data_IF_806472999341
#
_entry.id   IF_806472999341
#
_cell.length_a   1.000
_cell.length_b   1.000
_cell.length_c   1.000
_cell.angle_alpha   90.00
_cell.angle_beta   90.00
_cell.angle_gamma   90.00
#
_symmetry.space_group_name_H-M   'P 1'
#
loop_
_entity.id
_entity.type
_entity.pdbx_description
1 polymer ?
#
# COMPACT_ATOMS: atom_id res chain seq x y z
N UNK A 1 -31.05 27.51 -8.01
CA UNK A 1 -29.49 27.22 -8.39
C UNK A 1 -28.84 26.12 -7.31
N UNK A 2 -29.33 25.05 -7.01
CA UNK A 2 -29.21 24.09 -5.95
C UNK A 2 -28.89 22.99 -6.06
N UNK A 3 -27.79 22.16 -6.80
CA UNK A 3 -26.99 20.82 -7.74
C UNK A 3 -25.95 21.02 -6.90
N UNK A 4 -25.15 21.59 -6.66
CA UNK A 4 -23.32 20.96 -6.03
C UNK A 4 -23.24 20.84 -4.53
N UNK A 5 -24.30 21.07 -4.19
CA UNK A 5 -23.99 21.16 -2.76
C UNK A 5 -24.32 19.96 -1.89
N UNK A 6 -24.91 19.12 -2.99
CA UNK A 6 -25.00 17.56 -2.45
C UNK A 6 -23.82 15.89 -2.78
N UNK A 7 -23.28 16.86 -3.70
CA UNK A 7 -22.08 16.01 -4.07
C UNK A 7 -20.65 15.99 -3.31
N UNK A 8 -20.36 17.38 -2.16
CA UNK A 8 -19.38 16.89 -1.06
C UNK A 8 -20.06 16.80 -0.40
N UNK A 9 -21.04 16.86 0.21
CA UNK A 9 -21.45 16.13 1.34
C UNK A 9 -21.70 14.42 1.23
N UNK A 10 -21.87 14.07 0.35
CA UNK A 10 -21.91 12.52 0.17
C UNK A 10 -20.24 11.86 0.01
N UNK A 11 -19.60 12.59 -0.14
CA UNK A 11 -18.25 11.62 -0.27
C UNK A 11 -17.27 11.53 1.07
N UNK A 12 -17.84 12.73 1.81
CA UNK A 12 -17.20 12.90 3.18
C UNK A 12 -18.07 11.89 4.20
N UNK A 13 -19.06 11.74 4.48
CA UNK A 13 -19.72 10.71 4.83
C UNK A 13 -19.61 9.25 4.85
N UNK A 14 -18.92 9.16 3.26
CA UNK A 14 -18.92 7.53 2.84
C UNK A 14 -17.25 7.27 3.55
N UNK A 15 -16.92 8.55 4.16
CA UNK A 15 -15.64 8.67 4.69
C UNK A 15 -15.67 8.16 5.85
N UNK A 16 -16.64 8.73 6.63
CA UNK A 16 -17.15 8.35 7.94
C UNK A 16 -17.70 7.54 8.45
N UNK A 17 -18.54 7.00 7.45
CA UNK A 17 -18.89 5.49 7.71
C UNK A 17 -17.85 4.74 7.58
N UNK A 18 -16.88 4.55 6.60
CA UNK A 18 -16.10 3.34 6.43
C UNK A 18 -14.81 3.30 8.02
N UNK A 19 -14.62 4.68 7.94
CA UNK A 19 -13.62 4.54 9.72
C UNK A 19 -14.76 4.05 10.96
N UNK A 20 -15.57 3.93 10.90
CA UNK A 20 -16.70 3.34 12.30
C UNK A 20 -16.74 2.21 11.77
N UNK A 21 -16.72 1.60 10.52
CA UNK A 21 -16.79 0.32 10.37
C UNK A 21 -15.38 -0.44 10.38
N UNK A 22 -14.46 0.32 10.54
CA UNK A 22 -12.96 -0.77 10.46
C UNK A 22 -12.90 -0.46 12.64
N UNK A 23 -13.41 0.12 13.34
CA UNK A 23 -13.29 0.08 14.58
C UNK A 23 -13.76 -1.13 15.09
N UNK A 24 -14.55 -1.50 14.52
CA UNK A 24 -15.51 -3.02 15.26
C UNK A 24 -14.63 -4.34 14.54
N UNK A 25 -13.85 -4.05 13.42
CA UNK A 25 -13.18 -5.46 13.24
C UNK A 25 -11.85 -5.57 13.80
N UNK A 26 -10.99 -4.29 14.22
CA UNK A 26 -9.95 -4.44 15.13
C UNK A 26 -10.40 -5.54 16.37
N UNK A 27 -11.15 -5.44 17.41
CA UNK A 27 -11.19 -6.59 18.14
C UNK A 27 -11.00 -8.31 17.86
N UNK A 28 -10.81 -8.07 16.94
CA UNK A 28 -10.98 -9.89 16.13
C UNK A 28 -9.49 -10.16 15.70
N UNK A 29 -8.40 -9.13 15.84
CA UNK A 29 -7.29 -9.21 14.64
C UNK A 29 -6.10 -8.28 15.51
N UNK A 30 -5.92 -8.77 16.84
CA UNK A 30 -5.02 -8.71 17.49
C UNK A 30 -4.43 -9.74 17.58
N UNK A 31 -3.26 -9.96 16.43
CA UNK A 31 -1.98 -10.96 16.19
C UNK A 31 -2.24 -11.43 14.89
N UNK A 32 -2.64 -11.33 13.63
CA UNK A 32 -2.89 -11.41 12.37
C UNK A 32 -1.83 -10.80 11.45
N UNK A 33 -0.66 -11.23 10.79
CA UNK A 33 -0.15 -10.75 10.11
C UNK A 33 -1.40 -9.38 8.97
N UNK A 34 -0.23 -8.53 8.46
CA UNK A 34 -1.62 -7.34 7.32
C UNK A 34 -1.31 -8.84 6.08
N UNK A 35 -0.39 -9.13 6.12
CA UNK A 35 -0.18 -9.98 4.48
C UNK A 35 -1.45 -10.93 4.78
N UNK A 36 -1.52 -11.60 6.07
CA UNK A 36 -2.24 -12.77 5.78
C UNK A 36 -3.52 -12.15 5.84
N UNK A 37 -4.05 -11.14 6.19
CA UNK A 37 -6.42 -10.23 5.82
C UNK A 37 -5.87 -9.95 4.58
N UNK A 38 -5.01 -9.71 4.20
CA UNK A 38 -5.43 -9.48 2.76
C UNK A 38 -5.74 -10.96 1.77
N UNK A 39 -4.61 -11.75 1.72
CA UNK A 39 -4.52 -13.03 1.57
C UNK A 39 -5.77 -13.97 1.70
N UNK A 40 -6.42 -13.84 3.03
CA UNK A 40 -7.87 -13.94 3.13
C UNK A 40 -9.17 -13.39 2.69
N UNK A 41 -9.37 -12.16 2.43
CA UNK A 41 -9.71 -11.09 1.97
C UNK A 41 -10.14 -11.05 0.25
N UNK A 42 -9.26 -11.81 -0.61
CA UNK A 42 -9.00 -11.97 -1.60
C UNK A 42 -9.36 -13.95 -1.66
N UNK A 43 -10.26 -14.03 -2.32
CA UNK A 43 -10.55 -15.45 -2.96
C UNK A 43 -9.67 -15.86 -3.45
N UNK A 44 -8.56 -16.81 -2.92
CA UNK A 44 -7.05 -16.79 -3.43
C UNK A 44 -7.52 -18.13 -4.51
N UNK A 45 -7.49 -18.33 -5.55
CA UNK A 45 -7.73 -19.54 -6.34
C UNK A 45 -6.63 -20.50 -6.40
N UNK A 46 -7.24 -21.56 -6.05
CA UNK A 46 -6.36 -22.63 -6.06
C UNK A 46 -5.91 -23.49 -7.09
N UNK A 47 -4.40 -23.17 -7.06
CA UNK A 47 -3.49 -23.74 -8.45
C UNK A 47 -3.44 -24.82 -8.19
N UNK A 48 -4.17 -26.16 -7.44
CA UNK A 48 -4.37 -27.37 -7.57
C UNK A 48 -4.04 -28.33 -8.82
N UNK A 49 -4.91 -28.20 -9.71
CA UNK A 49 -4.89 -29.16 -11.03
C UNK A 49 -3.49 -28.65 -11.88
N UNK A 50 -3.00 -27.59 -11.60
CA UNK A 50 -1.82 -27.64 -12.77
C UNK A 50 -0.57 -28.23 -12.35
N UNK A 51 -0.74 -29.01 -10.82
CA UNK A 51 0.76 -29.03 -10.20
C UNK A 51 1.21 -30.71 -10.71
N UNK A 52 0.25 -31.61 -10.98
CA UNK A 52 0.84 -33.00 -11.06
C UNK A 52 1.69 -33.36 -12.03
N UNK A 53 0.74 -32.70 -13.37
CA UNK A 53 2.00 -32.61 -15.05
C UNK A 53 3.31 -31.97 -14.65
N UNK A 54 3.37 -30.39 -14.30
CA UNK A 54 4.51 -29.95 -13.66
C UNK A 54 5.70 -30.55 -12.96
N UNK A 55 4.85 -31.25 -12.00
CA UNK A 55 5.94 -32.03 -10.86
C UNK A 55 6.64 -33.49 -11.68
N UNK A 56 6.12 -34.25 -12.72
CA UNK A 56 6.49 -35.14 -13.65
C UNK A 56 7.26 -34.52 -14.40
N UNK A 57 7.13 -33.36 -15.15
CA UNK A 57 8.31 -32.78 -15.95
C UNK A 57 9.57 -32.12 -14.56
N UNK A 58 9.04 -31.89 -13.63
CA UNK A 58 10.55 -31.54 -12.68
C UNK A 58 11.26 -32.62 -12.41
N UNK A 59 10.52 -33.82 -11.84
CA UNK A 59 11.46 -35.18 -11.57
C UNK A 59 12.27 -35.55 -12.96
N UNK A 60 11.96 -35.12 -14.20
CA UNK A 60 12.55 -35.63 -15.13
C UNK A 60 14.15 -34.82 -15.71
N UNK A 61 14.27 -33.77 -14.85
CA UNK A 61 15.48 -32.43 -14.63
C UNK A 61 15.04 -31.84 -13.87
N UNK A 62 15.61 -32.37 -12.53
CA UNK A 62 15.51 -32.02 -11.12
C UNK A 62 16.82 -30.34 -11.09
N UNK A 63 17.91 -30.56 -11.46
CA UNK A 63 18.80 -29.75 -11.80
C UNK A 63 18.39 -28.44 -12.70
N UNK A 64 17.45 -28.82 -13.50
CA UNK A 64 16.79 -27.60 -14.93
C UNK A 64 15.55 -26.59 -13.60
N UNK A 65 14.92 -27.80 -13.49
CA UNK A 65 13.71 -27.59 -12.34
C UNK A 65 13.82 -26.28 -11.05
N UNK A 66 15.41 -26.69 -10.48
CA UNK A 66 15.78 -26.17 -9.23
C UNK A 66 16.05 -24.46 -9.54
N UNK A 67 16.61 -24.90 -11.48
CA UNK A 67 17.09 -23.19 -11.67
C UNK A 67 16.50 -22.45 -11.92
N UNK A 68 15.27 -23.13 -12.53
CA UNK A 68 13.77 -22.12 -12.88
C UNK A 68 13.07 -21.65 -11.79
N UNK A 69 13.38 -22.89 -10.64
CA UNK A 69 13.12 -22.00 -9.24
C UNK A 69 13.45 -20.87 -8.73
N UNK A 70 14.84 -21.29 -8.97
CA UNK A 70 15.56 -19.91 -8.45
C UNK A 70 15.31 -18.46 -9.45
N UNK A 71 15.24 -18.86 -10.85
CA UNK A 71 14.63 -17.46 -11.52
C UNK A 71 13.40 -16.56 -11.35
N UNK A 72 12.63 -17.66 -10.60
CA UNK A 72 11.09 -17.04 -10.52
C UNK A 72 11.46 -16.68 -8.99
N UNK A 73 12.00 -16.96 -8.06
CA UNK A 73 12.08 -16.32 -6.53
C UNK A 73 13.02 -14.84 -6.96
N UNK A 74 13.97 -14.83 -8.17
CA UNK A 74 14.55 -13.95 -8.25
C UNK A 74 13.99 -12.78 -9.16
N UNK A 75 13.09 -13.35 -9.91
CA UNK A 75 12.33 -12.35 -10.31
C UNK A 75 11.33 -11.23 -9.43
N UNK A 76 10.44 -12.29 -8.52
CA UNK A 76 9.90 -11.58 -7.60
C UNK A 76 10.63 -10.71 -7.18
N UNK A 77 11.65 -11.33 -6.72
CA UNK A 77 12.43 -10.27 -5.43
C UNK A 77 12.78 -9.04 -6.16
N UNK A 78 13.44 -9.33 -7.27
CA UNK A 78 13.53 -7.99 -8.05
C UNK A 78 12.26 -6.92 -8.24
N UNK A 79 10.81 -7.47 -7.68
CA UNK A 79 9.94 -6.53 -8.32
C UNK A 79 8.51 -6.49 -6.72
N UNK A 80 9.56 -6.58 -5.76
CA UNK A 80 9.26 -6.51 -4.06
C UNK A 80 8.07 -4.91 -4.52
N UNK A 81 9.26 -3.78 -4.94
CA UNK A 81 8.48 -2.42 -5.03
C UNK A 81 8.00 -2.12 -6.34
N UNK A 82 6.69 -2.58 -6.93
CA UNK A 82 6.09 -2.13 -8.08
C UNK A 82 6.26 -0.42 -8.23
N UNK A 83 6.00 0.15 -7.33
CA UNK A 83 6.22 1.17 -7.32
C UNK A 83 7.17 1.70 -6.16
N UNK A 84 8.16 2.83 -6.27
CA UNK A 84 8.97 3.61 -5.44
C UNK A 84 8.22 4.24 -4.24
N UNK A 85 8.22 3.80 -2.97
CA UNK A 85 7.19 4.01 -2.15
C UNK A 85 7.47 5.71 -1.59
N UNK A 86 6.20 6.81 -1.16
CA UNK A 86 6.52 7.77 -1.45
C UNK A 86 7.16 8.11 0.55
N UNK A 87 8.01 9.16 0.55
CA UNK A 87 8.35 9.47 1.66
C UNK A 87 6.84 10.50 2.32
N UNK A 88 6.65 10.04 3.48
CA UNK A 88 5.64 9.98 4.18
C UNK A 88 5.36 10.77 5.25
N UNK A 89 6.86 10.61 6.03
CA UNK A 89 7.22 11.74 7.00
C UNK A 89 7.74 13.09 6.46
N UNK A 90 8.22 13.49 5.35
CA UNK A 90 8.54 14.62 4.20
C UNK A 90 6.77 14.77 4.23
N UNK A 91 5.88 14.28 3.89
CA UNK A 91 4.65 14.67 3.51
C UNK A 91 3.47 15.50 4.79
N UNK A 92 4.35 14.95 5.95
CA UNK A 92 3.38 15.18 7.00
C UNK A 92 3.99 16.01 7.54
N UNK A 93 5.76 16.65 7.74
CA UNK A 93 6.20 17.99 7.75
C UNK A 93 5.91 18.78 7.42
N UNK A 94 5.49 18.72 5.87
CA UNK A 94 5.16 19.57 5.23
C UNK A 94 4.08 19.82 5.10
N UNK A 95 2.50 19.34 5.70
CA UNK A 95 1.59 19.63 5.88
C UNK A 95 1.78 20.70 6.76
N UNK A 96 2.30 20.13 7.93
CA UNK A 96 1.98 20.74 9.50
C UNK A 96 2.77 22.23 9.30
N UNK A 97 3.74 22.02 8.45
CA UNK A 97 4.73 23.58 8.26
C UNK A 97 3.48 24.44 7.41
N UNK A 98 2.94 24.07 6.57
CA UNK A 98 1.92 24.90 5.85
C UNK A 98 0.38 24.97 6.66
N UNK A 99 0.05 24.19 7.34
CA UNK A 99 -0.87 24.56 8.12
C UNK A 99 -0.42 25.55 9.18
N UNK A 100 0.56 25.09 10.19
CA UNK A 100 0.97 26.67 10.95
C UNK A 100 1.08 27.72 10.51
N UNK A 101 1.71 28.23 8.85
CA UNK A 101 1.88 29.48 7.79
C UNK A 101 0.40 30.15 8.54
N UNK A 102 -0.59 28.77 7.62
CA UNK A 102 -2.06 29.19 7.25
C UNK A 102 -2.60 30.06 8.61
N UNK A 103 -2.06 29.17 9.91
CA UNK A 103 -2.99 29.49 10.92
C UNK A 103 -2.56 31.15 11.39
N UNK A 104 -0.85 30.88 11.02
CA UNK A 104 -0.46 32.40 11.68
C UNK A 104 -0.60 33.43 10.98
N UNK A 105 -1.51 33.16 9.25
CA UNK A 105 -1.54 34.13 8.52
C UNK A 105 -0.45 34.91 7.51
N UNK A 106 0.25 34.02 7.67
CA UNK A 106 2.30 33.95 6.84
C UNK A 106 2.02 34.11 5.52
N UNK A 107 1.09 33.34 5.16
CA UNK A 107 1.28 33.16 3.59
C UNK A 107 -0.31 34.06 2.98
N UNK A 108 0.26 34.25 1.48
CA UNK A 108 -1.30 35.01 0.73
C UNK A 108 -1.96 33.96 0.19
N UNK A 109 -3.34 33.96 -0.18
CA UNK A 109 -4.37 32.97 -0.53
C UNK A 109 -4.12 32.46 -1.68
N UNK A 110 -3.09 32.63 -2.52
CA UNK A 110 -2.98 32.18 -3.82
C UNK A 110 -1.67 31.52 -3.32
N UNK A 111 -0.34 31.61 -2.35
CA UNK A 111 0.51 30.69 -1.88
C UNK A 111 -0.56 29.40 -1.17
N UNK A 112 -1.43 29.73 0.11
CA UNK A 112 -2.03 29.04 0.55
C UNK A 112 -2.79 27.99 -0.85
N UNK A 113 -2.93 28.53 -1.72
CA UNK A 113 -3.61 27.49 -2.88
C UNK A 113 -2.97 26.66 -3.36
N UNK A 114 -1.73 27.26 -3.87
CA UNK A 114 -0.08 26.31 -4.91
C UNK A 114 0.16 24.94 -3.19
N UNK A 115 0.48 25.50 -2.12
CA UNK A 115 0.68 24.68 -1.42
C UNK A 115 -0.11 23.52 -0.70
N UNK A 116 -1.56 23.58 -0.56
CA UNK A 116 -2.40 23.21 -0.90
C UNK A 116 -2.82 22.39 -1.91
N UNK A 117 -2.54 22.24 -3.28
CA UNK A 117 -2.65 21.49 -4.32
C UNK A 117 -1.35 20.76 -4.38
N UNK A 118 -0.56 21.32 -3.66
CA UNK A 118 0.91 20.29 -3.83
C UNK A 118 0.93 19.21 -2.85
N UNK A 119 0.31 19.89 -1.71
CA UNK A 119 0.10 18.41 -0.50
C UNK A 119 -1.08 17.43 -1.01
N UNK A 120 -1.99 17.77 -1.54
CA UNK A 120 -3.06 17.03 -2.25
C UNK A 120 -2.52 16.43 -3.48
N UNK A 121 -1.33 16.68 -4.67
CA UNK A 121 -1.54 15.83 -5.46
C UNK A 121 -0.18 14.41 -4.69
N UNK A 122 0.21 15.14 -3.79
CA UNK A 122 1.53 13.93 -2.93
C UNK A 122 0.36 12.64 -2.52
N UNK A 123 -0.38 13.28 -1.78
CA UNK A 123 -1.55 12.24 -1.44
C UNK A 123 -2.31 11.65 -2.38
N UNK A 124 -2.60 12.17 -3.28
CA UNK A 124 -3.29 11.18 -4.63
C UNK A 124 -2.00 10.33 -5.21
N UNK A 125 -0.90 10.59 -5.31
CA UNK A 125 -0.19 9.90 -5.72
C UNK A 125 0.36 8.73 -4.68
N UNK A 126 0.26 8.87 -3.28
CA UNK A 126 0.51 7.94 -2.21
C UNK A 126 -0.42 6.69 -2.23
N UNK A 127 -1.95 7.05 -1.96
CA UNK A 127 -2.64 6.57 -2.31
C UNK A 127 -2.68 5.37 -3.92
N UNK A 128 -2.69 5.78 -4.82
CA UNK A 128 -2.47 5.00 -5.81
C UNK A 128 -1.12 4.20 -5.75
N UNK A 129 -0.30 4.83 -5.65
CA UNK A 129 0.82 3.53 -4.79
C UNK A 129 0.65 2.86 -4.16
N UNK A 130 -0.01 2.93 -2.94
CA UNK A 130 -0.76 2.32 -1.82
C UNK A 130 -1.11 0.67 -2.86
N UNK A 131 -2.41 1.15 -3.35
CA UNK A 131 -3.08 0.26 -3.81
C UNK A 131 -2.38 -0.66 -4.62
N UNK A 132 -1.96 -0.20 -5.52
CA UNK A 132 -0.83 -1.06 -6.43
C UNK A 132 -0.12 -1.45 -5.64
N UNK A 133 0.98 -1.60 -5.31
CA UNK A 133 2.05 -1.78 -4.44
C UNK A 133 1.92 -3.00 -3.34
N UNK A 134 0.39 -2.77 -3.09
CA UNK A 134 -0.18 -3.82 -1.99
C UNK A 134 -0.77 -4.81 -2.65
N UNK A 135 -1.83 -5.08 -4.02
CA UNK A 135 -1.97 -5.63 -4.68
C UNK A 135 -1.13 -6.43 -5.86
N UNK A 136 -0.16 -5.93 -5.85
CA UNK A 136 0.86 -6.63 -6.46
C UNK A 136 1.73 -7.37 -5.79
N UNK A 137 1.84 -6.88 -4.65
CA UNK A 137 2.76 -7.91 -3.61
C UNK A 137 1.85 -9.18 -2.82
N UNK A 138 0.91 -8.86 -3.27
CA UNK A 138 -0.58 -10.06 -2.82
C UNK A 138 -0.05 -10.92 -3.76
N UNK A 139 0.09 -10.41 -5.22
CA UNK A 139 -0.04 -11.43 -6.50
C UNK A 139 1.35 -12.08 -6.04
N UNK A 140 2.22 -11.43 -6.38
CA UNK A 140 3.60 -12.07 -6.17
C UNK A 140 4.01 -13.06 -4.93
N UNK A 141 3.11 -12.48 -3.69
CA UNK A 141 2.87 -13.89 -2.99
C UNK A 141 2.47 -14.87 -3.80
N UNK A 142 1.48 -15.26 -3.81
CA UNK A 142 0.79 -15.93 -4.56
C UNK A 142 1.80 -17.11 -5.56
N UNK A 143 2.48 -15.98 -6.03
CA UNK A 143 3.11 -16.91 -6.91
C UNK A 143 4.47 -17.67 -6.12
N UNK A 144 4.79 -16.89 -5.15
CA UNK A 144 6.31 -17.33 -4.14
C UNK A 144 5.18 -18.65 -3.59
N UNK A 145 4.22 -18.82 -3.48
CA UNK A 145 3.53 -19.78 -2.59
C UNK A 145 3.23 -20.94 -3.69
N UNK A 146 3.21 -21.03 -4.66
CA UNK A 146 3.25 -21.87 -5.81
C UNK A 146 4.40 -22.38 -6.51
N UNK A 147 6.15 -21.77 -6.12
CA UNK A 147 7.24 -21.83 -6.09
C UNK A 147 7.43 -22.58 -5.17
N UNK A 148 7.22 -22.26 -3.77
CA UNK A 148 7.45 -22.93 -2.73
C UNK A 148 6.94 -24.37 -2.75
N UNK A 149 5.87 -24.46 -2.93
CA UNK A 149 4.66 -25.95 -3.23
C UNK A 149 6.00 -26.54 -4.40
N UNK A 150 6.32 -26.05 -5.66
CA UNK A 150 7.47 -26.90 -6.71
C UNK A 150 8.26 -27.52 -5.79
N UNK A 151 8.81 -26.92 -4.96
CA UNK A 151 10.16 -27.06 -4.06
C UNK A 151 9.82 -27.87 -3.02
N UNK A 152 9.01 -27.62 -2.31
CA UNK A 152 8.57 -29.18 -1.57
C UNK A 152 7.99 -30.59 -2.13
N UNK A 153 7.67 -30.48 -3.18
CA UNK A 153 7.10 -31.50 -4.19
C UNK A 153 8.51 -31.88 -4.64
N UNK A 154 9.45 -31.30 -4.77
CA UNK A 154 11.13 -32.18 -5.22
C UNK A 154 11.58 -32.48 -4.25
N UNK A 155 11.36 -31.96 -3.17
CA UNK A 155 11.78 -31.98 -1.63
C UNK A 155 11.24 -33.76 -1.05
N UNK A 156 10.32 -34.11 -1.40
CA UNK A 156 9.73 -35.11 -1.38
C UNK A 156 9.99 -36.53 -1.92
N UNK A 157 10.21 -35.63 -3.25
CA UNK A 157 10.76 -37.13 -4.12
C UNK A 157 12.67 -37.28 -3.83
N UNK A 158 13.27 -36.56 -3.19
CA UNK A 158 14.58 -37.07 -2.83
C UNK A 158 15.01 -37.02 -1.56
N UNK A 159 13.97 -36.83 -0.68
CA UNK A 159 14.38 -37.34 0.98
C UNK A 159 14.44 -39.29 0.76
N UNK A 160 14.85 -39.77 0.27
CA UNK A 160 14.93 -41.48 -0.07
C UNK A 160 16.61 -41.14 0.40
N UNK A 161 16.84 -41.59 1.55
CA UNK A 161 17.95 -41.93 2.01
C UNK A 161 19.47 -42.25 1.70
N UNK A 162 19.08 -43.06 0.22
CA UNK A 162 20.29 -43.70 -1.07
C UNK A 162 20.55 -42.38 -2.09
N UNK A 163 19.05 -41.25 -1.74
CA UNK A 163 19.46 -40.21 -3.14
C UNK A 163 20.59 -39.26 -1.94
N UNK A 164 19.81 -39.00 -0.57
CA UNK A 164 20.26 -37.53 -0.13
C UNK A 164 21.81 -38.03 -0.07
N UNK A 165 22.17 -39.06 0.23
CA UNK A 165 24.02 -39.51 0.19
C UNK A 165 24.70 -39.60 -1.04
N UNK A 166 24.05 -39.02 -2.09
CA UNK A 166 24.49 -39.16 -3.63
C UNK A 166 24.52 -38.10 -4.19
N UNK A 167 23.79 -37.22 -3.56
CA UNK A 167 23.37 -35.84 -4.09
C UNK A 167 23.55 -34.64 -2.94
N UNK A 168 24.60 -34.08 -2.33
CA UNK A 168 24.37 -33.54 -1.31
C UNK A 168 24.02 -31.94 -1.86
N UNK A 169 25.02 -31.74 -3.22
CA UNK A 169 25.26 -30.62 -3.65
C UNK A 169 23.43 -30.18 -4.23
N UNK A 170 22.54 -31.02 -4.99
CA UNK A 170 21.02 -30.56 -5.07
C UNK A 170 20.51 -30.47 -3.87
N UNK A 171 20.97 -30.96 -2.62
CA UNK A 171 19.99 -30.89 -1.72
C UNK A 171 20.71 -29.95 -0.51
N UNK A 172 21.63 -29.08 -0.76
CA UNK A 172 21.96 -28.03 -0.04
C UNK A 172 21.73 -26.44 -1.49
N UNK A 173 21.63 -27.09 -2.48
CA UNK A 173 20.54 -25.95 -3.59
C UNK A 173 19.66 -26.04 -3.13
N UNK A 174 18.90 -26.76 -2.81
CA UNK A 174 17.18 -26.82 -2.59
C UNK A 174 16.73 -25.41 -0.95
N UNK A 175 17.79 -26.03 0.01
CA UNK A 175 18.32 -24.94 1.37
C UNK A 175 18.19 -23.69 0.82
N UNK A 176 19.28 -23.61 -0.11
CA UNK A 176 19.08 -22.11 -0.75
C UNK A 176 18.02 -21.54 -0.87
N UNK A 177 17.56 -22.38 -1.59
CA UNK A 177 16.01 -22.06 -2.16
C UNK A 177 15.01 -21.48 -1.32
N UNK A 178 14.80 -22.29 -0.08
CA UNK A 178 14.37 -22.21 1.29
C UNK A 178 14.44 -20.74 1.47
N UNK A 179 15.83 -20.48 1.81
CA UNK A 179 16.43 -19.67 2.77
C UNK A 179 15.58 -18.23 1.44
N UNK A 180 16.19 -18.64 0.65
CA UNK A 180 15.68 -16.88 -0.49
C UNK A 180 14.39 -16.79 -0.56
N UNK A 181 13.33 -17.59 -0.42
CA UNK A 181 11.97 -17.92 -0.68
C UNK A 181 11.28 -16.95 0.45
N UNK A 182 12.03 -17.66 2.04
CA UNK A 182 11.82 -16.82 3.21
C UNK A 182 12.39 -15.67 3.05
N UNK A 183 13.74 -14.98 2.97
CA UNK A 183 14.12 -13.37 2.82
C UNK A 183 13.17 -12.59 1.72
N UNK A 184 12.21 -13.44 0.54
CA UNK A 184 11.39 -12.70 -0.40
C UNK A 184 10.16 -12.26 0.33
N UNK A 185 9.59 -13.08 0.95
CA UNK A 185 8.28 -13.66 1.74
C UNK A 185 8.87 -12.40 2.65
N UNK A 186 9.75 -12.16 4.02
CA UNK A 186 10.02 -11.54 4.18
C UNK A 186 9.58 -9.38 3.81
N UNK A 187 10.20 -9.85 2.87
CA UNK A 187 10.25 -8.16 1.65
C UNK A 187 9.19 -8.12 1.54
N UNK A 188 8.16 -8.96 1.17
CA UNK A 188 6.53 -8.54 0.19
C UNK A 188 5.96 -8.47 1.42
N UNK A 189 6.34 -9.08 2.87
CA UNK A 189 5.47 -8.69 4.37
C UNK A 189 5.32 -7.47 4.46
N UNK A 190 6.77 -6.87 4.32
CA UNK A 190 7.43 -5.28 4.72
C UNK A 190 6.60 -4.24 4.18
N UNK A 191 5.85 -4.62 2.63
CA UNK A 191 5.33 -3.49 1.42
C UNK A 191 4.04 -3.51 1.98
N UNK A 192 3.30 -4.55 2.63
CA UNK A 192 2.40 -4.21 3.68
C UNK A 192 2.09 -3.58 4.71
N UNK A 193 3.13 -3.86 5.33
CA UNK A 193 3.39 -3.18 6.88
C UNK A 193 4.11 -1.76 6.77
N UNK A 194 4.19 -1.48 5.50
CA UNK A 194 4.70 0.02 5.45
C UNK A 194 3.61 0.78 5.26
N UNK A 195 2.85 0.37 4.40
CA UNK A 195 1.21 1.10 4.59
C UNK A 195 0.70 1.12 5.72
N UNK A 196 0.30 0.10 6.28
CA UNK A 196 -0.11 0.43 7.31
C UNK A 196 0.28 0.89 8.32
N UNK A 197 1.38 0.66 9.07
CA UNK A 197 2.30 1.49 9.94
C UNK A 197 2.59 2.83 9.69
N UNK A 198 2.34 3.13 8.48
CA UNK A 198 2.31 4.55 8.36
C UNK A 198 0.98 5.16 7.81
N UNK A 199 -0.12 4.57 7.99
CA UNK A 199 -1.40 5.06 7.78
C UNK A 199 -2.08 6.30 9.23
N UNK A 200 -1.39 6.37 10.18
CA UNK A 200 -2.02 7.45 11.21
C UNK A 200 -0.79 9.29 10.59
N UNK A 201 0.11 8.67 10.62
CA UNK A 201 1.22 9.85 9.66
C UNK A 201 0.43 10.35 8.64
N UNK A 202 -0.14 9.39 7.80
CA UNK A 202 -0.85 10.34 6.55
C UNK A 202 -2.20 10.16 6.62
N UNK A 203 -3.10 10.06 7.68
CA UNK A 203 -3.99 10.28 7.70
C UNK A 203 -3.81 11.91 8.95
N UNK A 204 -2.88 12.24 9.43
CA UNK A 204 -2.65 13.72 10.03
C UNK A 204 -2.60 14.46 8.65
N UNK A 205 -1.89 13.87 7.82
CA UNK A 205 -1.33 15.23 6.65
C UNK A 205 -3.00 15.43 5.96
N UNK A 206 -3.43 14.11 5.76
CA UNK A 206 -4.90 14.28 5.31
C UNK A 206 -5.81 15.70 6.06
N UNK A 207 -5.71 15.21 7.50
CA UNK A 207 -6.51 15.95 8.44
C UNK A 207 -5.90 17.82 8.05
N UNK A 208 -4.60 17.86 8.37
CA UNK A 208 -3.52 18.88 8.23
C UNK A 208 -4.37 19.62 6.67
N UNK A 209 -4.34 18.81 5.63
CA UNK A 209 -4.83 19.55 4.43
C UNK A 209 -6.47 19.98 4.27
N UNK A 210 -6.97 19.06 5.01
CA UNK A 210 -8.31 19.66 5.37
C UNK A 210 -8.91 21.07 6.39
N UNK A 211 -8.06 20.89 7.03
CA UNK A 211 -8.11 22.60 7.63
C UNK A 211 -7.50 23.20 7.00
N UNK A 212 -6.31 23.13 6.33
CA UNK A 212 -5.23 24.17 5.83
C UNK A 212 -6.94 24.79 4.36
N UNK A 213 -7.68 24.00 4.20
CA UNK A 213 -8.48 24.24 2.96
C UNK A 213 -9.83 24.84 3.86
N UNK A 214 -10.51 24.51 4.59
CA UNK A 214 -11.16 25.27 5.70
C UNK A 214 -10.54 26.60 5.65
N UNK A 215 -9.36 27.00 6.65
CA UNK A 215 -9.11 28.33 6.62
C UNK A 215 -8.82 28.86 5.47
N UNK A 216 -8.74 28.67 3.91
CA UNK A 216 -8.50 29.17 2.90
C UNK A 216 -10.24 29.82 2.34
N UNK A 217 -11.24 29.03 2.90
CA UNK A 217 -12.15 29.22 1.90
C UNK A 217 -12.98 30.12 3.03
N UNK A 218 -12.64 30.37 4.70
CA UNK A 218 -12.99 31.39 5.20
C UNK A 218 -12.03 32.92 4.65
N UNK A 219 -11.04 32.83 4.22
CA UNK A 219 -10.13 33.86 4.28
C UNK A 219 -10.66 34.49 2.73
N UNK A 220 -11.60 33.46 1.76
CA UNK A 220 -12.49 34.06 0.56
C UNK A 220 -13.68 34.78 0.95
N UNK A 221 -13.98 34.14 2.00
CA UNK A 221 -15.46 34.58 2.91
C UNK A 221 -15.64 36.65 3.48
N UNK A 222 -14.16 36.35 4.07
CA UNK A 222 -13.76 37.56 4.62
C UNK A 222 -13.43 38.65 3.78
N UNK A 223 -12.93 38.53 2.75
CA UNK A 223 -12.48 39.44 1.29
C UNK A 223 -13.80 39.92 1.01
N UNK A 224 -14.83 39.15 0.56
CA UNK A 224 -16.13 39.65 0.14
C UNK A 224 -17.54 40.18 1.22
N UNK A 225 -16.77 40.54 2.09
CA UNK A 225 -17.65 41.07 3.44
C UNK A 225 -17.55 42.70 3.10
N UNK A 226 -16.30 43.48 2.78
CA UNK A 226 -15.67 44.54 2.98
C UNK A 226 -16.42 45.45 2.21
N UNK A 227 -17.00 45.48 1.00
CA UNK A 227 -17.20 45.71 -0.42
C UNK A 227 -18.28 46.85 0.02
N UNK A 228 -19.23 45.86 0.67
CA UNK A 228 -20.87 46.78 1.19
C UNK A 228 -21.07 47.35 1.72
N UNK A 229 -20.27 48.34 2.48
CA UNK A 229 -20.44 48.95 3.84
C UNK A 229 -20.21 50.76 2.98
N UNK A 230 -19.92 51.22 2.06
CA UNK A 230 -19.52 52.65 1.39
C UNK A 230 -20.68 53.02 1.10
N UNK A 231 -21.47 52.35 0.54
CA UNK A 231 -22.49 52.67 -0.34
C UNK A 231 -24.13 53.46 0.31
N UNK A 232 -23.86 53.63 1.67
CA UNK A 232 -24.76 53.99 2.35
C UNK A 232 -24.88 54.96 2.78
N UNK A 233 -24.26 56.11 2.54
CA UNK A 233 -23.56 57.30 3.11
C UNK A 233 -24.25 58.49 1.45
N UNK A 234 -24.28 58.26 0.33
CA UNK A 234 -24.71 59.27 0.02
C UNK A 234 -25.88 58.84 -0.96
N UNK A 235 -26.91 59.65 0.07
CA UNK A 235 -28.88 60.12 -1.11
C UNK A 235 -28.76 60.64 0.26
N UNK A 236 -28.72 62.26 0.07
CA UNK A 236 -29.87 63.42 0.80
C UNK A 236 -30.22 64.12 -0.22
#
# INVERSE_FOLDING_TARGET
MSVVATALGYSLLLIATSVKTQMLAEDAQEGMCHMCNELMSERYVDTNDLQEEQLEEDKKDVKGALKDIEKKINEIDSRIWWLPPSDVEQLHNESEVVLASVVNKALSYGDIETQASKIQNKLEVYEAEKETNKAKAVEQWGMLFSVRQRLYNLEKVLLDVVVLARDLATVSHMDKLRMLADVVAQKLKKVMDYYETNNEIVQTAVSNLAEINTKKSELKSAGSKKKCAFLFFFCK
#
